data_IF_031379818989
#
_entry.id   IF_031379818989
#
_cell.length_a   1.000
_cell.length_b   1.000
_cell.length_c   1.000
_cell.angle_alpha   90.00
_cell.angle_beta   90.00
_cell.angle_gamma   90.00
#
_symmetry.space_group_name_H-M   'P 1'
#
loop_
_entity.id
_entity.type
_entity.pdbx_description
1 polymer ?
#
# COMPACT_ATOMS: atom_id res chain seq x y z
N UNK A 1 5.96 -12.89 -5.60
CA UNK A 1 5.25 -13.99 -5.27
C UNK A 1 4.18 -14.82 -6.74
N UNK A 2 4.10 -15.93 -7.15
CA UNK A 2 3.76 -16.45 -8.09
C UNK A 2 2.27 -15.96 -8.24
N UNK A 3 2.13 -15.35 -9.65
CA UNK A 3 0.50 -15.43 -9.92
C UNK A 3 0.00 -16.62 -9.70
N UNK A 4 -0.93 -16.78 -9.00
CA UNK A 4 -1.94 -18.42 -9.22
C UNK A 4 -2.62 -17.01 -10.75
N UNK A 5 -2.61 -18.43 -11.37
CA UNK A 5 -3.53 -17.87 -12.70
C UNK A 5 -4.79 -17.66 -12.44
N UNK A 6 -5.28 -16.73 -11.94
CA UNK A 6 -6.86 -16.31 -12.15
C UNK A 6 -7.78 -17.22 -13.18
N UNK A 7 -8.61 -17.98 -12.64
CA UNK A 7 -9.16 -19.03 -13.66
C UNK A 7 -10.48 -18.16 -14.53
N UNK A 8 -9.09 -17.49 -15.69
CA UNK A 8 -9.47 -16.72 -17.13
C UNK A 8 -10.57 -17.65 -17.79
N UNK A 9 -11.05 -18.74 -17.99
CA UNK A 9 -12.16 -19.75 -18.66
C UNK A 9 -13.31 -18.84 -18.15
N UNK A 10 -13.30 -18.42 -16.82
CA UNK A 10 -14.94 -17.80 -16.09
C UNK A 10 -15.03 -16.73 -16.73
N UNK A 11 -14.04 -16.01 -17.10
CA UNK A 11 -14.13 -14.30 -17.61
C UNK A 11 -14.12 -14.22 -19.07
N UNK A 12 -13.54 -15.24 -19.75
CA UNK A 12 -14.17 -15.25 -21.19
C UNK A 12 -15.24 -15.72 -21.70
N UNK A 13 -15.65 -16.44 -20.57
CA UNK A 13 -16.99 -17.61 -20.92
C UNK A 13 -18.52 -16.47 -20.84
N UNK A 14 -18.24 -15.08 -19.87
CA UNK A 14 -18.93 -14.36 -19.09
C UNK A 14 -18.80 -12.91 -19.84
N UNK A 15 -18.35 -12.66 -20.94
CA UNK A 15 -17.44 -11.30 -21.03
C UNK A 15 -18.45 -10.65 -22.07
N UNK A 16 -18.95 -9.74 -21.73
CA UNK A 16 -20.20 -8.99 -22.50
C UNK A 16 -18.89 -8.23 -24.32
N UNK A 17 -17.98 -8.00 -23.79
CA UNK A 17 -16.98 -7.18 -24.32
C UNK A 17 -15.83 -7.90 -25.24
N UNK A 18 -15.73 -7.97 -26.27
CA UNK A 18 -14.47 -8.51 -26.93
C UNK A 18 -12.96 -8.44 -26.39
N UNK A 19 -12.75 -7.51 -25.72
CA UNK A 19 -12.11 -7.35 -24.92
C UNK A 19 -12.35 -7.14 -23.13
N UNK A 20 -11.44 -7.60 -22.49
CA UNK A 20 -11.36 -7.68 -21.16
C UNK A 20 -10.29 -6.89 -21.12
N UNK A 21 -10.35 -5.46 -19.77
CA UNK A 21 -9.42 -4.72 -19.42
C UNK A 21 -9.31 -4.91 -17.52
N UNK A 22 -8.32 -6.08 -17.66
CA UNK A 22 -8.30 -6.83 -16.08
C UNK A 22 -6.56 -6.16 -15.37
N UNK A 23 -5.63 -5.92 -16.49
CA UNK A 23 -4.75 -5.70 -16.01
C UNK A 23 -3.97 -3.99 -15.68
N UNK A 24 -3.33 -3.78 -15.35
CA UNK A 24 -2.46 -2.25 -15.36
C UNK A 24 -2.30 -2.24 -16.88
N UNK A 25 -2.90 -0.55 -17.18
CA UNK A 25 -2.63 -0.40 -18.70
C UNK A 25 -0.84 0.06 -18.62
N UNK A 26 -0.25 -0.55 -20.22
CA UNK A 26 1.35 -0.20 -19.64
C UNK A 26 1.66 1.00 -19.54
N UNK A 27 0.83 2.52 -20.28
CA UNK A 27 1.07 3.45 -20.03
C UNK A 27 1.22 4.16 -18.40
N UNK A 28 0.75 3.58 -17.44
CA UNK A 28 1.15 3.54 -16.29
C UNK A 28 2.26 2.81 -15.50
N UNK A 29 2.40 1.85 -16.31
CA UNK A 29 3.72 1.26 -15.99
C UNK A 29 5.24 1.65 -15.80
N UNK A 30 5.29 2.26 -16.84
CA UNK A 30 6.81 3.30 -16.70
C UNK A 30 6.66 4.17 -16.13
N UNK A 31 5.95 5.38 -15.44
CA UNK A 31 5.42 6.72 -15.01
C UNK A 31 5.48 6.52 -13.56
N UNK A 32 5.23 5.25 -13.19
CA UNK A 32 4.92 4.59 -11.40
C UNK A 32 6.75 4.66 -10.60
N UNK A 33 7.27 3.83 -11.85
CA UNK A 33 8.28 3.61 -10.86
C UNK A 33 8.96 4.70 -10.18
N UNK A 34 9.79 5.01 -9.52
CA UNK A 34 10.07 6.45 -8.52
C UNK A 34 9.21 7.63 -8.84
N UNK A 35 7.60 7.51 -8.73
CA UNK A 35 6.96 9.00 -9.20
C UNK A 35 6.82 8.89 -7.19
N UNK A 36 6.98 8.12 -6.29
CA UNK A 36 6.74 8.61 -4.75
C UNK A 36 8.16 8.52 -3.96
N UNK A 37 9.33 8.65 -4.74
CA UNK A 37 10.47 8.97 -4.23
C UNK A 37 10.63 10.03 -3.46
N UNK A 38 11.49 9.83 -2.00
CA UNK A 38 11.65 10.84 -1.25
C UNK A 38 10.65 10.86 -0.80
N UNK A 39 8.77 10.12 -0.62
CA UNK A 39 7.68 11.04 0.05
C UNK A 39 7.46 9.87 1.53
N UNK A 40 6.40 10.37 2.22
CA UNK A 40 6.31 9.79 2.94
C UNK A 40 4.79 9.52 2.95
N UNK A 41 4.60 8.56 2.81
CA UNK A 41 2.56 7.92 2.82
C UNK A 41 1.99 7.78 3.92
N UNK A 42 1.08 7.86 4.58
CA UNK A 42 0.37 7.14 5.86
C UNK A 42 -1.37 6.60 4.54
N UNK A 43 -1.52 5.33 4.92
CA UNK A 43 -2.32 4.05 4.80
C UNK A 43 -3.18 4.16 5.80
N UNK A 44 -4.32 4.23 6.15
CA UNK A 44 -5.48 3.71 7.26
C UNK A 44 -6.20 2.82 6.54
N UNK A 45 -5.98 1.65 7.03
CA UNK A 45 -6.82 0.20 6.60
C UNK A 45 -6.05 -0.06 5.64
N UNK A 46 -4.70 -0.26 6.24
CA UNK A 46 -3.65 -1.02 5.14
C UNK A 46 -3.38 -2.44 5.81
N UNK A 47 -4.73 -2.76 6.32
CA UNK A 47 -4.00 -4.52 6.73
C UNK A 47 -4.74 -5.57 5.62
N UNK A 48 -5.45 -5.01 4.73
CA UNK A 48 -6.42 -6.16 3.51
C UNK A 48 -7.18 -5.37 2.82
N UNK A 49 -7.13 -5.96 1.88
CA UNK A 49 -8.06 -5.63 0.15
C UNK A 49 -6.92 -4.48 -0.11
N UNK A 50 -7.91 -3.42 -0.72
CA UNK A 50 -7.40 -1.93 -1.05
C UNK A 50 -6.73 -1.52 -0.35
N UNK A 51 -7.09 -1.05 0.68
CA UNK A 51 -5.36 -0.76 1.64
C UNK A 51 -4.45 -1.21 1.65
N UNK A 52 -4.13 -2.73 1.47
CA UNK A 52 -3.12 -3.34 1.01
C UNK A 52 -2.30 -3.36 -0.11
N UNK A 53 -3.55 -3.27 -1.61
CA UNK A 53 -2.97 -2.69 -2.71
C UNK A 53 -2.23 -2.04 -2.76
N UNK A 54 -2.67 -0.63 -2.44
CA UNK A 54 -2.43 0.75 -2.08
C UNK A 54 -1.42 0.72 -1.65
N UNK A 55 -0.41 0.34 -0.45
CA UNK A 55 0.72 0.10 -0.02
C UNK A 55 1.21 -0.70 -0.82
N UNK A 56 1.21 -2.03 -1.50
CA UNK A 56 2.25 -2.39 -2.47
C UNK A 56 2.45 -1.53 -3.41
N UNK A 57 1.40 -0.80 -3.94
CA UNK A 57 1.46 0.01 -5.35
C UNK A 57 2.14 1.25 -4.86
N UNK A 58 2.19 2.17 -3.52
CA UNK A 58 3.16 2.93 -3.13
C UNK A 58 4.69 2.18 -2.76
N UNK A 59 5.20 1.16 -2.73
CA UNK A 59 6.28 0.31 -2.73
C UNK A 59 6.94 0.39 -3.71
N UNK A 60 6.41 0.06 -5.09
CA UNK A 60 6.80 0.10 -6.54
C UNK A 60 6.83 1.61 -6.70
N UNK A 61 6.02 2.31 -6.23
CA UNK A 61 6.27 3.97 -6.93
C UNK A 61 7.69 4.39 -5.80
N UNK A 62 8.78 3.17 -5.28
CA UNK A 62 9.81 4.09 -4.26
C UNK A 62 9.40 4.99 -2.88
N UNK A 63 8.49 5.15 -2.49
CA UNK A 63 7.78 5.68 -1.39
C UNK A 63 8.89 5.57 -0.36
N UNK A 64 9.25 6.39 -0.01
CA UNK A 64 10.47 6.39 0.87
C UNK A 64 9.95 5.97 2.47
N UNK A 65 9.29 6.73 2.83
CA UNK A 65 8.12 6.32 4.13
C UNK A 65 6.93 5.70 3.98
N UNK A 66 6.63 4.47 4.37
CA UNK A 66 5.37 3.42 4.42
C UNK A 66 4.51 3.87 5.95
N UNK A 67 3.80 4.37 6.41
CA UNK A 67 3.20 3.95 7.68
C UNK A 67 1.93 3.35 7.43
N UNK A 68 1.29 2.30 7.92
CA UNK A 68 0.72 1.23 7.91
C UNK A 68 -0.74 1.47 9.10
N UNK A 69 -1.96 1.97 9.31
CA UNK A 69 -2.49 2.30 9.87
C UNK A 69 -3.51 1.12 10.67
N UNK A 70 -3.52 0.61 10.87
CA UNK A 70 -5.31 -0.26 11.30
C UNK A 70 -5.13 -1.05 12.60
N UNK A 71 -6.38 -1.29 13.05
CA UNK A 71 -6.68 -2.14 14.24
C UNK A 71 -5.91 -3.16 14.28
N UNK A 72 -5.96 -4.24 13.06
CA UNK A 72 -5.25 -5.45 12.89
C UNK A 72 -3.62 -5.91 13.16
N UNK A 73 -3.03 -5.65 13.94
CA UNK A 73 -1.16 -5.27 14.06
C UNK A 73 -0.57 -6.63 13.07
N UNK A 74 -1.61 -7.72 13.48
CA UNK A 74 -1.04 -9.02 12.84
C UNK A 74 -1.24 -8.79 11.33
N UNK A 75 -2.38 -8.53 10.68
CA UNK A 75 -1.94 -8.81 9.69
C UNK A 75 -1.60 -7.55 8.59
N UNK A 76 -1.27 -6.05 9.27
CA UNK A 76 0.16 -5.31 9.21
C UNK A 76 0.78 -5.55 8.73
N UNK A 77 1.84 -6.76 10.08
CA UNK A 77 2.95 -7.18 9.31
C UNK A 77 3.00 -8.00 8.39
N UNK A 78 2.36 -8.69 8.12
CA UNK A 78 2.37 -9.18 6.75
C UNK A 78 2.44 -8.32 5.72
N UNK A 79 1.63 -7.61 5.73
CA UNK A 79 1.81 -6.60 4.42
C UNK A 79 2.85 -5.90 4.64
N UNK A 80 3.35 -5.28 5.94
CA UNK A 80 4.96 -4.95 5.64
C UNK A 80 5.74 -5.88 5.23
N UNK A 81 5.66 -7.07 5.20
CA UNK A 81 7.03 -8.27 4.88
C UNK A 81 6.47 -8.45 3.41
N UNK A 82 5.11 -7.90 2.65
CA UNK A 82 5.44 -8.43 1.08
C UNK A 82 5.83 -6.98 0.79
N UNK A 83 5.82 -6.07 1.60
CA UNK A 83 6.36 -4.67 1.11
C UNK A 83 7.39 -4.52 0.98
N UNK A 84 8.32 -4.96 2.49
CA UNK A 84 9.98 -5.38 2.32
C UNK A 84 10.44 -6.32 1.46
N UNK A 85 9.85 -7.34 0.80
CA UNK A 85 9.96 -8.09 -0.17
C UNK A 85 10.35 -7.73 -1.87
N UNK A 86 9.41 -6.77 -1.72
CA UNK A 86 9.43 -5.96 -3.13
C UNK A 86 10.49 -4.99 -3.41
N UNK A 87 10.26 -4.05 -1.81
CA UNK A 87 11.15 -2.71 -1.65
C UNK A 87 12.02 -2.65 -0.44
N UNK A 88 13.15 -3.31 -0.48
CA UNK A 88 13.96 -3.25 0.80
C UNK A 88 14.58 -1.84 1.43
N UNK A 89 14.46 -0.73 0.34
CA UNK A 89 14.64 0.49 0.92
C UNK A 89 13.44 1.36 1.18
N UNK A 90 12.48 0.41 1.17
CA UNK A 90 11.10 1.35 1.75
C UNK A 90 11.00 1.42 3.49
N UNK A 91 11.15 2.62 4.22
CA UNK A 91 11.09 2.08 5.66
C UNK A 91 9.37 2.10 6.36
N UNK A 92 9.07 1.09 6.44
CA UNK A 92 7.45 0.46 6.81
C UNK A 92 7.28 0.39 8.28
N UNK A 93 6.62 1.22 9.25
CA UNK A 93 6.21 2.02 10.14
C UNK A 93 4.31 1.10 10.12
N UNK A 94 4.17 0.25 11.24
CA UNK A 94 3.29 0.02 11.56
C UNK A 94 2.68 -0.23 12.61
N UNK A 95 1.34 0.92 12.75
CA UNK A 95 0.86 1.10 13.92
C UNK A 95 -0.69 0.69 13.99
N UNK A 96 -0.99 0.07 15.35
CA UNK A 96 -2.39 -0.01 15.30
C UNK A 96 -3.37 1.07 15.96
N UNK A 97 -4.07 1.62 15.42
CA UNK A 97 -4.95 2.80 15.62
C UNK A 97 -6.47 2.06 15.05
N UNK A 98 -7.49 2.73 16.11
CA UNK A 98 -8.64 2.76 15.64
C UNK A 98 -9.05 4.24 15.01
N UNK A 99 -9.37 4.47 13.83
CA UNK A 99 -10.22 5.50 13.33
C UNK A 99 -11.14 6.24 13.67
N UNK A 100 -11.77 5.51 14.20
CA UNK A 100 -12.98 6.25 15.21
C UNK A 100 -12.70 6.55 16.47
N UNK A 101 -11.70 6.52 16.67
CA UNK A 101 -11.42 7.05 18.35
C UNK A 101 -10.31 8.36 18.32
N UNK A 102 -10.46 9.55 18.26
CA UNK A 102 -10.13 10.69 17.95
C UNK A 102 -8.50 10.70 18.83
N UNK A 103 -8.26 10.14 20.29
CA UNK A 103 -7.09 9.65 20.74
C UNK A 103 -6.46 8.71 20.35
N UNK A 104 -6.43 7.81 19.46
CA UNK A 104 -5.75 7.18 18.62
C UNK A 104 -5.05 7.79 17.33
N UNK A 105 -5.56 8.76 16.86
CA UNK A 105 -5.53 9.22 15.36
C UNK A 105 -4.17 10.46 15.60
N UNK A 106 -4.59 11.24 17.18
CA UNK A 106 -3.60 12.29 17.98
C UNK A 106 -2.24 11.23 18.45
N UNK A 107 -2.27 10.04 18.68
CA UNK A 107 -1.15 9.28 19.24
C UNK A 107 -0.41 8.80 17.64
N UNK A 108 -1.40 8.57 16.90
CA UNK A 108 -0.43 8.61 15.15
C UNK A 108 0.05 9.36 14.76
N UNK A 109 -0.60 10.64 14.96
CA UNK A 109 0.10 11.94 14.59
C UNK A 109 1.21 12.41 15.42
N UNK A 110 1.37 12.12 16.32
CA UNK A 110 2.69 12.05 17.12
C UNK A 110 4.02 11.40 17.01
N UNK A 111 3.35 9.67 17.01
CA UNK A 111 4.32 8.46 16.15
C UNK A 111 5.28 8.81 15.21
N UNK A 112 4.02 9.10 13.97
CA UNK A 112 4.12 10.06 12.75
C UNK A 112 5.14 11.02 12.92
N UNK A 113 5.33 12.15 13.67
CA UNK A 113 6.04 13.30 13.79
C UNK A 113 7.25 12.95 14.63
N UNK A 114 7.26 12.10 15.64
CA UNK A 114 8.27 11.64 16.14
C UNK A 114 9.62 11.16 15.23
N UNK A 115 8.96 10.12 14.50
CA UNK A 115 9.55 9.20 13.53
C UNK A 115 10.00 9.45 12.36
N UNK A 116 8.98 10.28 11.23
CA UNK A 116 9.74 11.04 10.10
C UNK A 116 9.80 12.50 10.17
N UNK A 117 9.68 12.88 11.49
CA UNK A 117 9.72 14.90 11.35
C UNK A 117 8.45 15.19 10.84
N UNK A 118 8.03 15.41 9.56
CA UNK A 118 7.00 16.29 9.04
C UNK A 118 6.21 14.92 7.91
N UNK A 119 5.03 14.85 7.88
CA UNK A 119 4.47 14.23 6.34
C UNK A 119 4.85 14.57 5.34
N UNK A 120 5.09 16.01 5.46
CA UNK A 120 5.31 16.57 3.77
C UNK A 120 6.31 17.58 3.81
N UNK A 121 7.94 17.86 3.34
CA UNK A 121 8.20 18.18 3.28
C UNK A 121 8.11 19.69 2.32
N UNK A 122 8.55 20.70 3.05
CA UNK A 122 8.08 21.65 2.64
C UNK A 122 8.64 22.08 0.87
#
# INVERSE_FOLDING_TARGET
MSDTPLNVHLFEKFQFTKKNYRDVYPALESSVVESQAGKTVIITGGSQGIGKAIALAFAKASAQNLILASRSVAKLETTKAEILKMNSKSNVLVVGVDTTCEADVEKLEKIVKDTFGHAVRP
#
